data_IF_044455291210
#
_entry.id   IF_044455291210
#
_cell.length_a   1.000
_cell.length_b   1.000
_cell.length_c   1.000
_cell.angle_alpha   90.00
_cell.angle_beta   90.00
_cell.angle_gamma   90.00
#
_symmetry.space_group_name_H-M   'P 1'
#
loop_
_entity.id
_entity.type
_entity.pdbx_description
1 polymer ?
#
# COMPACT_ATOMS: atom_id res chain seq x y z
N UNK A 1 -48.87 61.32 30.39
CA UNK A 1 -47.72 60.30 29.88
C UNK A 1 -47.00 61.21 28.57
N UNK A 2 -46.33 60.67 28.71
CA UNK A 2 -45.18 61.10 27.69
C UNK A 2 -44.90 61.35 26.14
N UNK A 3 -44.31 62.61 25.56
CA UNK A 3 -44.81 62.93 24.26
C UNK A 3 -43.50 62.09 23.20
N UNK A 4 -43.52 62.97 22.47
CA UNK A 4 -43.76 62.07 20.47
C UNK A 4 -42.53 61.87 19.91
N UNK A 5 -42.73 61.59 18.58
CA UNK A 5 -42.22 61.77 17.25
C UNK A 5 -40.68 61.54 16.70
N UNK A 6 -40.36 60.51 15.61
CA UNK A 6 -39.88 61.00 14.70
C UNK A 6 -39.62 60.44 13.30
N UNK A 7 -40.33 60.58 12.26
CA UNK A 7 -40.37 60.27 10.80
C UNK A 7 -38.83 60.28 10.30
N UNK A 8 -38.99 59.24 9.05
CA UNK A 8 -37.39 59.30 7.95
C UNK A 8 -38.27 58.44 7.02
N UNK A 9 -37.54 59.26 5.70
CA UNK A 9 -38.19 58.82 4.14
C UNK A 9 -37.50 57.80 3.28
N UNK A 10 -37.62 56.44 2.73
CA UNK A 10 -37.21 56.17 1.22
C UNK A 10 -35.79 55.61 1.27
N UNK A 11 -35.38 54.98 -0.09
CA UNK A 11 -36.38 54.35 -1.30
C UNK A 11 -36.10 53.08 -1.79
N UNK A 12 -36.86 52.60 -2.60
CA UNK A 12 -36.74 51.14 -3.46
C UNK A 12 -35.98 51.41 -4.46
N UNK A 13 -34.94 50.14 -4.39
CA UNK A 13 -34.59 49.76 -5.97
C UNK A 13 -34.42 47.80 -6.53
N UNK A 14 -34.75 48.27 -7.22
CA UNK A 14 -34.74 46.77 -8.32
C UNK A 14 -34.03 45.16 -8.37
N UNK A 15 -35.12 44.68 -9.04
CA UNK A 15 -34.74 43.10 -9.12
C UNK A 15 -33.83 43.31 -10.38
N UNK A 16 -32.80 42.23 -10.70
CA UNK A 16 -32.44 41.88 -11.81
C UNK A 16 -32.32 40.21 -11.95
N UNK A 17 -33.03 39.93 -12.77
CA UNK A 17 -32.99 38.31 -13.56
C UNK A 17 -31.58 38.23 -14.34
N UNK A 18 -31.07 37.27 -13.93
CA UNK A 18 -29.64 36.91 -14.92
C UNK A 18 -29.83 35.25 -14.77
N UNK A 19 -30.47 34.55 -15.87
CA UNK A 19 -30.54 32.96 -17.15
C UNK A 19 -29.41 33.46 -17.39
N UNK A 20 -28.13 32.44 -16.67
CA UNK A 20 -27.47 32.48 -17.50
C UNK A 20 -26.83 30.90 -17.43
N UNK A 21 -27.11 30.00 -18.58
CA UNK A 21 -26.54 28.61 -19.06
C UNK A 21 -24.86 28.83 -19.03
N UNK A 22 -24.60 27.53 -17.67
CA UNK A 22 -23.06 27.35 -17.68
C UNK A 22 -23.01 25.90 -17.75
N UNK A 23 -22.50 26.02 -19.39
CA UNK A 23 -21.97 24.64 -19.92
C UNK A 23 -20.94 23.80 -18.82
N UNK A 24 -21.04 22.88 -18.64
CA UNK A 24 -20.23 22.03 -17.65
C UNK A 24 -18.73 22.01 -18.30
N UNK A 25 -17.69 22.05 -17.81
CA UNK A 25 -16.15 21.90 -17.79
C UNK A 25 -15.79 20.52 -17.67
N UNK A 26 -15.13 19.71 -18.84
CA UNK A 26 -15.14 18.27 -18.51
C UNK A 26 -14.49 17.92 -17.08
N UNK A 27 -14.19 18.68 -16.00
CA UNK A 27 -13.78 17.84 -14.67
C UNK A 27 -15.13 17.67 -14.15
N UNK A 28 -16.20 18.73 -14.51
CA UNK A 28 -17.62 18.75 -13.58
C UNK A 28 -18.17 17.32 -14.47
N UNK A 29 -18.11 16.60 -16.06
CA UNK A 29 -18.58 15.56 -16.38
C UNK A 29 -18.09 14.47 -15.95
N UNK A 30 -16.70 14.34 -15.53
CA UNK A 30 -15.65 13.16 -14.66
C UNK A 30 -16.34 13.55 -13.03
N UNK A 31 -16.42 13.70 -12.35
CA UNK A 31 -17.14 14.44 -11.23
C UNK A 31 -19.05 13.22 -11.31
N UNK A 32 -19.66 14.33 -11.57
CA UNK A 32 -21.03 13.64 -12.16
C UNK A 32 -20.84 12.01 -12.09
N UNK A 33 -19.70 11.69 -12.94
CA UNK A 33 -19.99 10.05 -13.51
C UNK A 33 -19.55 9.46 -12.23
N UNK A 34 -18.41 10.13 -11.72
CA UNK A 34 -18.02 8.94 -10.11
C UNK A 34 -18.88 8.88 -8.81
N UNK A 35 -20.01 10.03 -9.06
CA UNK A 35 -20.68 9.82 -7.97
C UNK A 35 -22.26 9.28 -7.82
N UNK A 36 -21.95 8.12 -9.15
CA UNK A 36 -22.95 6.91 -9.25
C UNK A 36 -22.54 5.61 -8.87
N UNK A 37 -20.88 5.66 -8.58
CA UNK A 37 -20.08 3.92 -8.49
C UNK A 37 -19.62 4.14 -7.03
N UNK A 38 -20.81 4.70 -6.09
CA UNK A 38 -20.90 4.10 -4.53
C UNK A 38 -21.34 2.37 -4.26
N UNK A 39 -21.53 1.72 -5.19
CA UNK A 39 -21.79 0.57 -4.88
C UNK A 39 -20.45 -0.43 -5.59
N UNK A 40 -18.88 -0.44 -5.42
CA UNK A 40 -18.26 -0.64 -5.72
C UNK A 40 -17.83 -2.01 -5.23
N UNK A 41 -18.58 -3.06 -5.38
CA UNK A 41 -17.90 -4.29 -5.07
C UNK A 41 -18.77 -5.21 -5.59
N UNK A 42 -19.60 -4.54 -6.60
CA UNK A 42 -20.55 -5.34 -7.89
C UNK A 42 -20.77 -4.88 -8.97
N UNK A 43 -19.72 -3.82 -9.25
CA UNK A 43 -19.62 -2.84 -10.44
C UNK A 43 -18.42 -3.76 -11.13
N UNK A 44 -19.00 -4.88 -11.99
CA UNK A 44 -18.34 -5.48 -12.75
C UNK A 44 -18.66 -6.75 -13.15
N UNK A 45 -19.63 -7.50 -13.19
CA UNK A 45 -20.63 -8.32 -13.52
C UNK A 45 -21.09 -8.06 -14.13
N UNK A 46 -20.66 -8.01 -15.69
CA UNK A 46 -22.13 -7.96 -17.04
C UNK A 46 -23.01 -8.90 -16.28
N UNK A 47 -24.06 -8.06 -16.79
CA UNK A 47 -25.27 -9.43 -16.22
C UNK A 47 -24.87 -10.47 -17.89
N UNK A 48 -24.13 -11.23 -17.88
CA UNK A 48 -24.06 -12.49 -18.67
C UNK A 48 -24.59 -13.74 -18.23
N UNK A 49 -24.89 -14.95 -18.87
CA UNK A 49 -24.56 -15.99 -18.43
C UNK A 49 -24.01 -16.56 -17.78
N UNK A 50 -24.77 -16.90 -16.28
CA UNK A 50 -23.59 -17.35 -15.27
C UNK A 50 -22.97 -19.01 -15.59
N UNK A 51 -22.07 -19.12 -14.96
CA UNK A 51 -21.49 -20.55 -14.81
C UNK A 51 -22.62 -21.43 -15.12
N UNK A 52 -23.48 -21.32 -13.84
CA UNK A 52 -24.94 -22.29 -13.96
C UNK A 52 -25.55 -22.63 -14.89
N UNK A 53 -25.46 -21.85 -15.91
CA UNK A 53 -26.45 -22.17 -16.66
C UNK A 53 -25.62 -22.36 -18.41
N UNK A 54 -24.17 -22.58 -18.11
CA UNK A 54 -23.24 -23.39 -18.78
C UNK A 54 -22.82 -24.69 -18.39
N UNK A 55 -23.23 -25.07 -17.16
CA UNK A 55 -23.36 -26.77 -16.80
C UNK A 55 -23.86 -28.10 -17.77
N UNK A 56 -23.72 -28.13 -18.80
CA UNK A 56 -24.11 -28.80 -19.85
C UNK A 56 -22.99 -29.28 -20.91
N UNK A 57 -23.50 -29.80 -22.07
CA UNK A 57 -22.71 -30.55 -23.33
C UNK A 57 -21.93 -29.49 -23.45
N UNK A 58 -20.46 -29.69 -23.26
CA UNK A 58 -19.15 -29.23 -23.96
C UNK A 58 -19.21 -29.27 -25.25
N UNK A 59 -20.29 -30.51 -25.67
CA UNK A 59 -19.51 -30.63 -27.27
C UNK A 59 -19.95 -29.66 -28.40
N UNK A 60 -20.53 -29.12 -27.92
CA UNK A 60 -20.85 -27.33 -28.99
C UNK A 60 -20.17 -25.98 -28.40
N UNK A 61 -19.29 -26.19 -27.11
CA UNK A 61 -18.61 -25.51 -26.51
C UNK A 61 -17.22 -24.93 -27.74
N UNK A 62 -17.50 -23.15 -28.00
CA UNK A 62 -16.06 -22.49 -28.20
C UNK A 62 -16.15 -21.51 -28.15
N UNK A 63 -14.83 -20.94 -27.61
CA UNK A 63 -14.66 -19.61 -27.49
C UNK A 63 -14.82 -18.79 -28.89
N UNK A 64 -15.06 -17.33 -28.47
CA UNK A 64 -14.81 -15.95 -29.38
C UNK A 64 -13.66 -16.05 -30.17
N UNK A 65 -13.37 -15.74 -31.25
CA UNK A 65 -11.96 -16.24 -32.16
C UNK A 65 -11.61 -14.42 -31.78
N UNK A 66 -10.16 -14.91 -31.59
CA UNK A 66 -9.15 -14.42 -31.46
C UNK A 66 -7.77 -14.26 -31.56
N UNK A 67 -7.22 -12.66 -32.36
CA UNK A 67 -5.62 -13.46 -32.05
C UNK A 67 -4.56 -12.43 -31.46
N UNK A 68 -3.26 -13.22 -31.58
CA UNK A 68 -2.53 -13.47 -30.60
C UNK A 68 -2.14 -11.56 -30.77
N UNK A 69 -1.61 -11.01 -31.56
CA UNK A 69 -1.37 -9.80 -31.41
C UNK A 69 -2.56 -9.23 -30.48
N UNK A 70 -3.51 -9.07 -30.58
CA UNK A 70 -4.79 -8.53 -29.57
C UNK A 70 -4.47 -8.74 -28.51
N UNK A 71 -4.40 -9.88 -28.10
CA UNK A 71 -3.83 -10.36 -26.46
C UNK A 71 -2.52 -9.77 -26.06
N UNK A 72 -1.04 -9.62 -27.14
CA UNK A 72 0.23 -9.08 -26.95
C UNK A 72 -0.14 -7.54 -26.27
N UNK A 73 -1.25 -7.06 -27.48
CA UNK A 73 -1.24 -5.06 -27.01
C UNK A 73 -2.12 -5.15 -26.53
N UNK A 74 -3.22 -5.69 -25.61
CA UNK A 74 -4.14 -5.61 -24.65
C UNK A 74 -3.24 -5.56 -23.09
N UNK A 75 -2.30 -6.33 -23.02
CA UNK A 75 -1.56 -6.34 -22.03
C UNK A 75 -0.58 -5.52 -21.92
N UNK A 76 0.52 -5.02 -22.64
CA UNK A 76 1.35 -4.10 -22.98
C UNK A 76 0.77 -2.69 -23.05
N UNK A 77 0.16 -2.29 -23.80
CA UNK A 77 -0.66 -1.05 -23.38
C UNK A 77 -1.31 -0.81 -22.21
N UNK A 78 -1.98 -1.40 -21.11
CA UNK A 78 -2.35 -1.70 -19.38
C UNK A 78 -1.09 -1.76 -18.73
N UNK A 79 0.21 -2.49 -19.00
CA UNK A 79 1.08 -2.25 -18.22
C UNK A 79 1.95 -1.21 -18.50
N UNK A 80 2.20 -1.13 -19.87
CA UNK A 80 2.81 0.44 -19.81
C UNK A 80 2.51 1.87 -19.18
N UNK A 81 0.66 1.83 -19.44
CA UNK A 81 0.06 2.78 -18.61
C UNK A 81 0.05 2.82 -17.26
N UNK A 82 0.37 1.73 -17.16
CA UNK A 82 0.93 1.75 -15.16
C UNK A 82 1.84 2.43 -15.10
N UNK A 83 2.77 1.71 -16.14
CA UNK A 83 4.44 2.02 -15.10
C UNK A 83 4.31 3.77 -15.73
N UNK A 84 3.98 4.50 -16.95
CA UNK A 84 3.71 5.58 -17.04
C UNK A 84 3.44 6.70 -15.88
N UNK A 85 2.06 5.93 -15.03
CA UNK A 85 1.24 6.34 -14.26
C UNK A 85 2.04 6.44 -13.22
N UNK A 86 2.91 5.09 -12.34
CA UNK A 86 3.33 5.34 -11.41
C UNK A 86 4.49 5.22 -11.24
N UNK A 87 5.38 6.07 -12.65
CA UNK A 87 6.48 6.33 -12.55
C UNK A 87 6.74 7.50 -11.54
N UNK A 88 5.47 8.49 -11.02
CA UNK A 88 5.54 9.78 -10.27
C UNK A 88 4.55 8.58 -9.30
N UNK A 89 4.80 7.79 -7.98
CA UNK A 89 3.90 7.47 -7.20
C UNK A 89 3.57 8.42 -5.56
N UNK A 90 2.72 8.47 -5.31
CA UNK A 90 1.77 9.17 -3.80
C UNK A 90 2.60 8.18 -2.53
N UNK A 91 2.52 7.33 -2.42
CA UNK A 91 3.07 6.21 -1.71
C UNK A 91 3.77 5.17 -2.43
N UNK A 92 4.90 4.44 -2.19
CA UNK A 92 5.47 2.97 -2.60
C UNK A 92 5.21 2.25 -1.19
N UNK A 93 4.83 1.39 -1.34
CA UNK A 93 5.20 0.10 -0.28
C UNK A 93 5.77 -1.31 -1.00
N UNK A 94 7.47 -1.53 -0.25
CA UNK A 94 7.85 -2.74 -0.41
C UNK A 94 7.77 -4.35 0.33
N UNK A 95 7.13 -5.03 -0.57
CA UNK A 95 7.09 -6.35 0.12
C UNK A 95 5.36 -6.27 0.05
N UNK A 96 4.63 -7.05 -0.62
CA UNK A 96 3.02 -7.66 -0.57
C UNK A 96 2.82 -8.76 0.37
N UNK A 97 3.96 -8.31 1.65
CA UNK A 97 3.57 -10.03 2.51
C UNK A 97 2.34 -9.12 3.13
N UNK A 98 1.76 -9.94 4.86
CA UNK A 98 0.90 -10.05 5.76
C UNK A 98 0.98 -8.20 6.08
N UNK A 99 2.19 -7.56 6.66
CA UNK A 99 2.18 -6.07 6.99
C UNK A 99 1.91 -5.43 5.60
N UNK A 100 2.68 -6.01 4.52
CA UNK A 100 2.39 -4.96 3.26
C UNK A 100 1.16 -4.40 2.79
N UNK A 101 0.55 -5.65 2.78
CA UNK A 101 -0.76 -6.05 2.51
C UNK A 101 -1.84 -5.18 2.96
N UNK A 102 -1.70 -5.52 4.64
CA UNK A 102 -2.67 -4.52 5.51
C UNK A 102 -2.19 -3.20 5.54
N UNK A 103 -1.22 -2.33 5.64
CA UNK A 103 -1.00 -1.49 5.20
C UNK A 103 -1.88 -0.52 4.14
N UNK A 104 -1.13 -1.76 2.91
CA UNK A 104 -2.05 -1.22 1.00
C UNK A 104 -3.45 -0.96 1.78
N UNK A 105 -4.24 -2.05 2.44
CA UNK A 105 -5.76 -2.26 2.64
C UNK A 105 -6.34 -0.75 3.20
N UNK A 106 -5.43 -0.43 4.32
CA UNK A 106 -5.94 0.76 4.96
C UNK A 106 -5.54 2.32 4.56
N UNK A 107 -4.32 2.06 4.12
CA UNK A 107 -4.26 3.12 3.17
C UNK A 107 -5.45 3.72 1.80
N UNK A 108 -5.15 2.67 1.02
CA UNK A 108 -6.26 2.69 -0.05
C UNK A 108 -7.75 2.90 0.24
N UNK A 109 -8.15 2.54 1.55
CA UNK A 109 -9.78 2.60 1.71
C UNK A 109 -9.60 4.36 2.74
N UNK A 110 -8.41 4.50 3.24
CA UNK A 110 -8.60 5.71 3.93
C UNK A 110 -8.16 7.20 3.02
N UNK A 111 -7.35 7.04 1.65
CA UNK A 111 -6.37 7.78 0.54
C UNK A 111 -6.94 7.45 -0.30
N UNK A 112 -8.48 7.16 -1.01
CA UNK A 112 -8.61 6.96 -2.66
C UNK A 112 -7.83 7.67 -3.49
N UNK A 113 -8.00 8.94 -2.98
CA UNK A 113 -7.18 10.04 -4.13
C UNK A 113 -5.85 10.01 -4.45
N UNK A 114 -4.86 9.56 -3.54
CA UNK A 114 -3.26 8.70 -3.42
C UNK A 114 -2.93 7.62 -4.34
N UNK A 115 -2.09 7.51 -5.33
CA UNK A 115 -1.67 6.37 -5.82
C UNK A 115 -1.11 5.85 -5.29
N UNK A 116 -1.10 4.31 -4.89
CA UNK A 116 -0.10 3.70 -4.28
C UNK A 116 -0.01 2.43 -4.85
N UNK A 117 1.76 2.62 -5.17
CA UNK A 117 1.96 1.37 -5.99
C UNK A 117 2.92 0.24 -5.04
N UNK A 118 2.90 -0.96 -4.76
CA UNK A 118 2.79 -1.75 -4.44
C UNK A 118 3.80 -2.85 -5.14
N UNK A 119 5.13 -2.73 -4.74
CA UNK A 119 6.93 -3.32 -5.69
C UNK A 119 6.83 -4.90 -4.48
N UNK A 120 6.61 -6.03 -5.56
CA UNK A 120 6.89 -7.40 -4.68
C UNK A 120 7.39 -7.90 -5.77
N UNK A 121 8.94 -8.23 -4.98
CA UNK A 121 9.79 -9.33 -5.74
C UNK A 121 9.33 -10.21 -6.24
N UNK A 122 8.61 -11.54 -5.35
CA UNK A 122 7.78 -12.56 -5.80
C UNK A 122 6.91 -12.83 -7.29
N UNK A 123 6.81 -13.99 -8.23
CA UNK A 123 5.66 -13.47 -9.20
C UNK A 123 4.07 -13.45 -8.27
N UNK A 124 4.47 -14.45 -6.95
CA UNK A 124 3.13 -14.45 -6.20
C UNK A 124 3.47 -13.91 -4.98
N UNK A 125 2.29 -12.67 -4.76
CA UNK A 125 1.84 -11.61 -3.40
C UNK A 125 1.96 -12.53 -2.22
N UNK A 126 1.78 -11.93 -0.83
CA UNK A 126 1.60 -12.67 0.32
C UNK A 126 2.43 -13.23 0.91
N UNK A 127 3.96 -12.73 0.58
CA UNK A 127 4.86 -13.14 1.21
C UNK A 127 4.86 -14.73 2.01
N UNK A 128 5.66 -14.64 3.46
CA UNK A 128 4.88 -15.93 4.40
C UNK A 128 3.64 -16.13 5.05
N UNK A 129 2.51 -15.62 4.22
CA UNK A 129 1.36 -15.77 5.31
C UNK A 129 0.83 -16.36 4.20
N UNK A 130 1.09 -17.66 3.41
CA UNK A 130 0.77 -18.56 2.82
C UNK A 130 0.55 -19.94 3.61
N UNK A 131 1.08 -19.67 4.76
CA UNK A 131 1.29 -21.37 5.74
C UNK A 131 1.34 -20.42 7.35
N UNK A 132 1.06 -21.63 8.42
CA UNK A 132 0.89 -21.33 9.57
C UNK A 132 2.98 -21.73 9.50
N UNK A 133 3.14 -22.13 11.06
CA UNK A 133 4.04 -22.98 11.30
C UNK A 133 4.89 -24.36 10.85
N UNK A 134 6.10 -24.65 10.21
CA UNK A 134 6.35 -25.77 9.63
C UNK A 134 5.82 -26.56 9.04
N UNK A 135 5.03 -25.94 7.38
CA UNK A 135 3.84 -25.84 6.33
C UNK A 135 2.53 -26.06 7.09
N UNK A 136 2.55 -26.20 8.33
CA UNK A 136 0.76 -26.52 8.36
C UNK A 136 0.07 -25.32 7.88
N UNK A 137 -1.36 -24.92 8.11
CA UNK A 137 -2.12 -24.70 7.53
C UNK A 137 -2.42 -23.42 8.42
N UNK A 138 -3.09 -23.68 9.70
CA UNK A 138 -4.14 -22.62 10.33
C UNK A 138 -2.84 -21.28 10.81
N UNK A 139 -3.84 -20.33 10.65
CA UNK A 139 -3.27 -18.56 10.64
C UNK A 139 -3.85 -18.52 12.24
N UNK A 140 -2.86 -18.30 13.42
CA UNK A 140 -2.97 -17.93 14.94
C UNK A 140 -2.68 -16.41 14.59
N UNK A 141 -3.94 -15.77 15.01
CA UNK A 141 -3.64 -14.39 15.70
C UNK A 141 -4.39 -13.70 16.94
N UNK A 142 -3.34 -13.22 17.54
CA UNK A 142 -3.77 -12.85 19.26
C UNK A 142 -4.67 -11.63 18.63
N UNK A 143 -5.69 -11.68 20.34
CA UNK A 143 -6.45 -10.31 20.68
C UNK A 143 -5.63 -9.28 20.34
N UNK A 144 -5.87 -7.71 19.84
CA UNK A 144 -6.89 -7.65 19.26
C UNK A 144 -7.31 -7.32 17.84
N UNK A 145 -5.87 -8.26 17.31
CA UNK A 145 -5.76 -8.57 15.71
C UNK A 145 -7.25 -8.93 15.17
N UNK A 146 -7.99 -9.51 15.99
CA UNK A 146 -9.23 -9.94 15.60
C UNK A 146 -10.55 -8.94 14.83
N UNK A 147 -10.42 -7.82 15.04
CA UNK A 147 -10.73 -6.65 14.61
C UNK A 147 -10.41 -6.28 13.06
N UNK A 148 -9.03 -6.78 12.76
CA UNK A 148 -8.75 -6.46 11.60
C UNK A 148 -9.45 -7.42 10.81
N UNK A 149 -9.64 -8.64 11.30
CA UNK A 149 -10.34 -10.23 10.17
C UNK A 149 -11.86 -9.59 9.94
N UNK A 150 -12.21 -9.17 11.26
CA UNK A 150 -13.64 -8.67 10.75
C UNK A 150 -13.47 -7.66 10.11
N UNK A 151 -12.98 -6.61 9.84
CA UNK A 151 -12.84 -5.29 8.98
C UNK A 151 -12.57 -6.00 7.14
N UNK A 152 -11.56 -6.46 7.35
CA UNK A 152 -11.71 -7.90 5.76
C UNK A 152 -12.53 -9.00 5.42
N UNK A 153 -13.41 -9.33 6.22
CA UNK A 153 -14.44 -10.21 6.17
C UNK A 153 -13.56 -11.37 6.41
N UNK A 154 -12.50 -11.81 7.03
CA UNK A 154 -12.17 -13.19 7.38
C UNK A 154 -12.65 -13.66 8.21
N UNK A 155 -13.44 -14.94 8.09
CA UNK A 155 -13.88 -15.84 9.43
C UNK A 155 -13.05 -16.07 9.87
N UNK A 156 -12.81 -16.60 11.50
CA UNK A 156 -12.12 -17.19 12.44
C UNK A 156 -12.73 -18.00 13.45
N UNK A 157 -12.43 -19.22 14.08
CA UNK A 157 -12.19 -19.47 15.32
C UNK A 157 -11.53 -18.53 16.35
N UNK A 158 -12.96 -18.44 17.41
CA UNK A 158 -12.67 -17.52 18.78
C UNK A 158 -12.22 -18.74 19.67
N UNK A 159 -10.75 -18.81 20.28
CA UNK A 159 -10.06 -19.60 21.23
C UNK A 159 -9.36 -18.70 22.48
N UNK A 160 -10.40 -17.23 22.26
CA UNK A 160 -9.82 -16.76 23.77
C UNK A 160 -9.13 -15.76 23.98
N UNK A 161 -8.06 -15.31 23.98
CA UNK A 161 -7.15 -14.62 23.95
C UNK A 161 -6.54 -14.45 22.29
N UNK A 162 -6.83 -15.14 21.62
CA UNK A 162 -6.56 -15.50 20.45
C UNK A 162 -7.48 -15.97 19.33
N UNK A 163 -7.71 -15.91 17.46
CA UNK A 163 -7.98 -16.26 17.21
C UNK A 163 -7.52 -17.44 16.21
N UNK A 164 -8.00 -18.09 15.46
CA UNK A 164 -7.42 -19.19 14.39
C UNK A 164 -8.44 -19.09 12.89
N UNK A 165 -7.70 -18.13 11.88
CA UNK A 165 -8.57 -18.48 10.45
C UNK A 165 -7.71 -19.83 10.27
N UNK A 166 -8.79 -20.77 9.39
CA UNK A 166 -8.76 -22.13 9.17
C UNK A 166 -7.14 -22.11 8.38
N UNK A 167 -6.78 -21.37 7.65
CA UNK A 167 -5.53 -21.47 6.68
C UNK A 167 -5.29 -20.24 6.39
N UNK A 168 -4.24 -20.04 6.51
CA UNK A 168 -3.13 -18.29 6.10
C UNK A 168 -3.69 -18.02 4.75
N UNK A 169 -3.54 -18.86 3.97
CA UNK A 169 -4.01 -18.48 2.63
C UNK A 169 -5.73 -18.11 2.42
N UNK A 170 -6.44 -18.26 3.23
CA UNK A 170 -7.85 -17.64 3.20
C UNK A 170 -7.61 -16.02 3.61
N UNK A 171 -6.87 -15.68 5.07
CA UNK A 171 -6.82 -13.90 4.94
C UNK A 171 -5.81 -13.57 3.70
N UNK A 172 -4.89 -14.52 3.72
CA UNK A 172 -4.26 -13.63 2.27
C UNK A 172 -5.19 -13.19 1.03
N UNK A 173 -4.81 -14.38 0.78
CA UNK A 173 -5.99 -14.29 -0.62
C UNK A 173 -7.70 -13.01 -0.33
N UNK A 174 -7.80 -13.36 0.92
CA UNK A 174 -8.90 -12.31 1.10
C UNK A 174 -8.70 -10.46 1.06
N UNK A 175 -7.69 -10.50 2.03
CA UNK A 175 -6.90 -9.36 1.70
C UNK A 175 -6.48 -8.89 0.58
N UNK A 176 -5.67 -9.80 -0.41
CA UNK A 176 -5.64 -9.48 -1.40
C UNK A 176 -6.21 -8.83 -2.70
N UNK A 177 -7.53 -9.70 -2.50
CA UNK A 177 -8.71 -9.72 -3.26
C UNK A 177 -9.21 -7.82 -3.20
N UNK A 178 -9.28 -7.83 -1.68
CA UNK A 178 -9.77 -5.85 -1.61
C UNK A 178 -8.79 -5.25 -1.91
N UNK A 179 -7.46 -5.55 -1.59
CA UNK A 179 -6.65 -4.47 -1.82
C UNK A 179 -6.37 -4.22 -3.65
N UNK A 180 -6.45 -5.22 -4.40
CA UNK A 180 -6.43 -5.11 -6.23
C UNK A 180 -7.96 -4.51 -6.12
N UNK A 181 -8.80 -4.89 -6.04
CA UNK A 181 -9.38 -4.05 -6.16
C UNK A 181 -9.99 -2.57 -5.83
N UNK A 182 -9.22 -2.01 -5.45
CA UNK A 182 -9.20 -0.50 -5.24
C UNK A 182 -8.35 -0.05 -6.66
N UNK A 183 -9.52 1.07 -7.09
CA UNK A 183 -8.50 1.63 -8.55
C UNK A 183 -7.52 2.28 -8.06
N UNK A 184 -6.87 3.03 -7.05
CA UNK A 184 -5.75 4.02 -6.56
C UNK A 184 -4.08 3.01 -6.25
N UNK A 185 -4.87 1.37 -6.09
CA UNK A 185 -3.35 0.96 -6.11
C UNK A 185 -3.24 -0.29 -6.95
N UNK A 186 -1.86 0.06 -7.80
CA UNK A 186 -1.17 -1.19 -8.40
C UNK A 186 -0.30 -1.96 -7.58
N UNK A 187 -0.27 -3.26 -8.02
CA UNK A 187 0.70 -4.19 -7.95
C UNK A 187 1.47 -4.71 -9.18
N UNK A 188 2.96 -4.34 -8.85
CA UNK A 188 3.91 -4.54 -9.50
C UNK A 188 4.60 -6.08 -9.10
N UNK A 189 4.49 -7.47 -8.88
CA UNK A 189 5.06 -8.23 -8.97
C UNK A 189 6.09 -8.77 -9.93
N UNK A 190 6.84 -9.72 -9.30
CA UNK A 190 8.21 -10.17 -10.24
C UNK A 190 8.92 -9.00 -10.26
N UNK A 191 9.09 -7.62 -9.64
CA UNK A 191 9.37 -6.43 -9.63
C UNK A 191 10.49 -6.36 -8.29
N UNK A 192 11.86 -6.32 -8.09
CA UNK A 192 12.54 -5.81 -7.18
C UNK A 192 12.80 -4.55 -6.55
N UNK A 193 13.41 -4.28 -5.46
CA UNK A 193 13.73 -2.60 -5.58
C UNK A 193 15.15 -3.11 -4.80
N UNK A 194 16.10 -2.89 -5.65
CA UNK A 194 17.48 -2.55 -5.92
C UNK A 194 18.01 -1.70 -4.84
N UNK A 195 17.74 -0.63 -5.20
CA UNK A 195 18.17 0.60 -3.89
C UNK A 195 16.88 1.51 -3.88
N UNK A 196 17.60 2.64 -3.31
CA UNK A 196 16.38 3.86 -3.17
C UNK A 196 16.83 5.32 -3.47
N UNK A 197 15.85 6.06 -3.97
CA UNK A 197 16.12 7.25 -4.59
C UNK A 197 16.05 8.30 -3.37
N UNK A 198 17.45 9.02 -2.75
CA UNK A 198 17.41 9.64 -1.72
C UNK A 198 17.77 11.11 -2.12
N UNK A 199 17.66 12.01 -1.40
CA UNK A 199 17.77 13.47 -1.44
C UNK A 199 18.55 14.12 -0.31
N UNK A 200 19.64 14.80 -0.58
CA UNK A 200 20.00 15.71 0.44
C UNK A 200 18.84 16.43 1.73
N UNK A 201 19.50 16.12 3.09
CA UNK A 201 18.52 16.97 3.62
C UNK A 201 19.07 18.55 4.05
N UNK A 202 18.76 19.45 3.62
CA UNK A 202 19.02 21.22 3.60
C UNK A 202 18.94 21.37 5.18
N UNK A 203 19.64 21.73 5.99
CA UNK A 203 19.49 22.10 7.31
C UNK A 203 18.43 22.97 7.76
N UNK A 204 17.75 23.22 7.08
CA UNK A 204 16.44 23.60 7.40
C UNK A 204 15.18 22.50 8.04
N UNK A 205 15.71 20.56 7.78
CA UNK A 205 15.04 20.15 7.90
C UNK A 205 15.47 18.85 8.63
N UNK A 206 16.77 19.46 9.13
CA UNK A 206 17.41 18.04 9.66
C UNK A 206 16.94 18.45 11.38
N UNK A 207 16.03 17.25 11.86
CA UNK A 207 16.09 16.67 14.00
C UNK A 207 17.18 17.42 14.45
N UNK A 208 17.15 17.90 15.20
CA UNK A 208 18.00 18.47 16.45
C UNK A 208 18.91 17.34 16.61
N UNK A 209 20.14 17.30 16.61
CA UNK A 209 21.34 16.38 16.60
C UNK A 209 21.36 15.64 15.82
N UNK A 210 21.13 15.90 14.20
CA UNK A 210 21.59 15.39 12.77
C UNK A 210 22.57 15.23 12.69
N UNK A 211 23.68 14.11 12.65
CA UNK A 211 25.08 13.88 12.17
C UNK A 211 24.73 14.98 10.82
N UNK A 212 26.33 15.12 10.11
CA UNK A 212 26.05 15.79 8.63
C UNK A 212 26.08 14.49 7.55
N UNK A 213 25.14 14.63 6.44
CA UNK A 213 25.15 13.53 5.52
C UNK A 213 23.91 13.06 5.40
N UNK A 214 22.85 13.53 6.13
CA UNK A 214 21.51 13.06 6.09
C UNK A 214 20.77 12.92 5.01
N UNK A 215 19.94 11.92 4.11
CA UNK A 215 19.13 11.41 3.25
C UNK A 215 17.52 11.70 3.85
N UNK A 216 16.95 12.66 2.97
CA UNK A 216 15.27 12.04 3.06
C UNK A 216 15.34 10.54 1.77
N UNK A 217 14.44 9.60 1.94
CA UNK A 217 13.96 8.56 1.16
C UNK A 217 12.66 9.00 -0.15
N UNK A 218 13.35 9.64 -1.56
CA UNK A 218 12.70 9.87 -2.08
C UNK A 218 11.85 9.20 -3.78
N UNK A 219 11.75 7.25 -3.00
CA UNK A 219 11.82 6.77 -3.99
C UNK A 219 12.29 5.48 -4.06
N UNK A 220 11.81 4.33 -4.71
CA UNK A 220 12.81 2.95 -5.08
C UNK A 220 13.78 2.77 -6.63
N UNK A 221 14.65 2.36 -6.42
CA UNK A 221 15.31 1.27 -7.84
C UNK A 221 14.95 0.66 -7.95
N UNK A 222 13.91 0.03 -9.43
CA UNK A 222 13.40 -1.27 -8.90
C UNK A 222 14.15 -1.84 -10.54
N UNK A 223 13.99 -2.88 -10.73
CA UNK A 223 14.28 -4.44 -11.63
C UNK A 223 13.20 -5.17 -11.81
N UNK A 224 13.66 -5.65 -13.34
CA UNK A 224 13.00 -7.15 -12.55
C UNK A 224 13.68 -8.28 -11.74
N UNK A 225 12.52 -8.95 -11.24
CA UNK A 225 13.41 -10.02 -10.07
C UNK A 225 14.07 -10.74 -10.42
N UNK A 226 14.16 -11.31 -11.88
CA UNK A 226 15.38 -12.49 -12.33
C UNK A 226 16.68 -10.98 -13.02
N UNK A 227 16.46 -9.95 -13.31
CA UNK A 227 17.50 -10.09 -13.58
C UNK A 227 17.99 -9.18 -12.33
N UNK A 228 17.82 -8.90 -11.02
CA UNK A 228 18.45 -8.80 -9.72
C UNK A 228 19.14 -9.93 -9.69
N UNK A 229 18.48 -10.95 -9.36
CA UNK A 229 19.27 -12.29 -9.07
C UNK A 229 20.29 -12.34 -9.63
N UNK A 230 20.65 -11.83 -11.01
CA UNK A 230 21.38 -12.65 -12.17
C UNK A 230 22.20 -11.21 -12.73
N UNK A 231 22.49 -10.39 -11.65
CA UNK A 231 23.61 -9.21 -12.30
C UNK A 231 24.83 -9.92 -12.65
N UNK A 232 25.42 -10.43 -12.28
CA UNK A 232 26.74 -11.40 -12.37
C UNK A 232 26.64 -12.44 -13.61
N UNK A 233 25.55 -12.79 -14.21
CA UNK A 233 25.68 -13.28 -14.68
C UNK A 233 25.30 -12.80 -16.32
N UNK A 234 25.36 -11.72 -17.09
CA UNK A 234 24.82 -11.00 -18.20
C UNK A 234 26.11 -9.64 -17.99
N UNK A 235 25.85 -9.32 -19.21
CA UNK A 235 26.30 -8.13 -18.98
C UNK A 235 25.51 -6.91 -18.40
N UNK A 236 25.56 -5.64 -17.54
CA UNK A 236 24.95 -5.15 -17.03
C UNK A 236 23.89 -4.31 -17.71
N UNK A 237 22.93 -4.93 -16.77
CA UNK A 237 21.50 -4.40 -16.52
C UNK A 237 20.62 -3.25 -16.09
N UNK A 238 21.16 -2.07 -16.05
CA UNK A 238 20.00 -0.82 -15.57
C UNK A 238 18.94 -0.51 -14.90
N UNK A 239 19.05 -0.38 -13.77
CA UNK A 239 17.41 -0.81 -13.14
C UNK A 239 16.55 0.74 -13.38
N UNK A 240 15.24 0.71 -13.28
CA UNK A 240 14.28 1.56 -13.57
C UNK A 240 14.03 2.24 -11.93
N UNK A 241 13.39 3.20 -12.22
CA UNK A 241 12.71 4.17 -11.19
C UNK A 241 11.25 4.68 -10.76
N UNK A 242 11.27 4.34 -9.81
CA UNK A 242 9.53 5.19 -9.08
C UNK A 242 10.04 6.20 -8.05
N UNK A 243 9.87 7.59 -8.59
CA UNK A 243 9.64 8.62 -7.46
C UNK A 243 8.45 8.50 -6.95
N UNK A 244 8.48 8.84 -5.27
CA UNK A 244 7.87 8.98 -4.46
C UNK A 244 7.87 9.68 -3.07
N UNK A 245 7.37 10.28 -2.65
CA UNK A 245 7.50 11.06 -1.06
C UNK A 245 7.49 10.97 -0.48
N UNK A 246 7.24 9.16 -0.22
CA UNK A 246 7.10 8.50 0.89
C UNK A 246 6.90 7.00 0.49
N UNK A 247 7.89 6.09 1.28
CA UNK A 247 7.99 4.55 1.03
C UNK A 247 8.08 4.15 2.33
N UNK A 248 7.34 2.53 2.26
CA UNK A 248 6.75 1.75 3.05
C UNK A 248 7.59 0.43 2.81
N UNK A 249 8.28 0.34 3.95
CA UNK A 249 9.17 -0.99 3.75
C UNK A 249 8.93 -2.03 4.74
N UNK A 250 8.20 -3.14 4.54
CA UNK A 250 7.27 -4.24 4.89
C UNK A 250 8.32 -5.60 4.21
N UNK A 251 9.31 -6.03 3.79
CA UNK A 251 10.12 -6.91 3.35
C UNK A 251 10.56 -8.31 4.16
N UNK A 252 10.09 -8.26 5.51
CA UNK A 252 10.45 -9.40 6.02
C UNK A 252 11.38 -9.12 6.61
N UNK A 253 12.02 -9.95 7.44
CA UNK A 253 13.50 -9.77 8.31
C UNK A 253 14.50 -10.37 7.07
N UNK A 254 15.73 -10.81 7.93
CA UNK A 254 16.89 -11.06 7.13
C UNK A 254 16.76 -12.30 6.56
N UNK A 255 17.68 -12.31 5.39
CA UNK A 255 17.55 -13.47 4.19
C UNK A 255 18.27 -12.94 3.20
N UNK A 256 17.32 -13.41 1.72
CA UNK A 256 18.34 -12.90 0.31
C UNK A 256 17.90 -11.69 -0.11
N UNK A 257 16.31 -11.64 -0.28
CA UNK A 257 15.75 -10.30 -0.30
C UNK A 257 14.93 -9.63 0.90
N UNK A 258 15.24 -10.35 2.08
CA UNK A 258 14.75 -9.71 3.17
C UNK A 258 15.10 -8.57 4.15
N UNK A 259 14.62 -7.87 4.84
CA UNK A 259 15.05 -6.43 5.93
C UNK A 259 15.71 -5.86 4.28
N UNK A 260 15.30 -5.44 3.27
CA UNK A 260 16.08 -4.47 1.91
C UNK A 260 16.90 -3.31 2.22
N UNK A 261 15.59 -2.53 2.78
CA UNK A 261 15.48 -1.24 2.92
C UNK A 261 16.48 -0.57 4.14
N UNK A 262 16.13 -1.74 5.35
CA UNK A 262 17.20 -1.48 6.73
C UNK A 262 19.01 -1.71 6.65
N UNK A 263 18.87 -2.56 5.42
CA UNK A 263 20.63 -3.14 5.26
C UNK A 263 21.34 -1.86 4.37
N UNK A 264 20.00 -1.34 3.53
CA UNK A 264 20.40 -0.86 2.65
C UNK A 264 21.18 1.01 3.11
N UNK A 265 20.36 1.29 4.43
CA UNK A 265 20.37 2.25 5.13
C UNK A 265 21.51 2.18 6.03
N UNK A 266 21.98 1.30 6.48
CA UNK A 266 23.40 0.92 6.99
C UNK A 266 24.38 0.69 5.98
N UNK A 267 24.13 0.50 4.79
CA UNK A 267 25.56 0.53 3.96
C UNK A 267 25.30 1.99 3.13
N UNK A 268 24.60 2.60 3.71
CA UNK A 268 24.49 4.35 2.84
C UNK A 268 25.49 5.23 3.93
N UNK A 269 25.52 4.25 5.23
CA UNK A 269 25.67 5.19 6.28
C UNK A 269 24.56 6.18 7.09
N UNK A 270 23.37 6.05 6.51
CA UNK A 270 22.45 6.88 7.24
C UNK A 270 21.67 6.18 8.75
N UNK A 271 21.84 4.82 8.48
CA UNK A 271 22.00 4.06 10.34
C UNK A 271 23.55 3.62 10.39
N UNK A 272 23.87 3.40 11.75
CA UNK A 272 25.04 2.93 12.05
C UNK A 272 25.48 1.66 11.97
N UNK A 273 24.34 0.70 12.36
CA UNK A 273 23.98 -0.63 12.40
C UNK A 273 22.70 -1.15 12.54
N UNK A 274 22.49 -2.02 11.97
CA UNK A 274 20.78 -2.96 12.62
C UNK A 274 21.50 -3.63 14.26
N UNK A 275 20.21 -3.45 14.64
CA UNK A 275 19.69 -4.02 15.81
C UNK A 275 19.92 -5.57 15.82
N UNK A 276 19.59 -6.24 15.06
CA UNK A 276 19.87 -7.74 14.29
C UNK A 276 18.35 -8.54 15.44
N UNK A 277 17.52 -9.22 14.74
CA UNK A 277 16.17 -9.88 15.31
C UNK A 277 16.57 -10.84 15.97
N UNK A 278 16.54 -10.93 17.33
CA UNK A 278 16.54 -11.65 18.77
C UNK A 278 15.80 -13.19 18.12
N UNK A 279 15.73 -13.78 19.71
CA UNK A 279 15.30 -15.21 19.80
C UNK A 279 14.03 -14.59 20.01
N UNK A 280 13.57 -16.08 19.59
CA UNK A 280 11.81 -16.03 19.94
C UNK A 280 11.10 -15.73 21.41
N UNK A 281 10.38 -15.01 21.19
CA UNK A 281 9.55 -14.66 22.40
C UNK A 281 8.22 -13.85 21.83
N UNK A 282 7.07 -14.62 21.62
CA UNK A 282 5.70 -14.01 21.06
C UNK A 282 5.13 -12.77 21.90
N UNK A 283 5.56 -13.00 23.53
CA UNK A 283 4.70 -11.22 23.97
C UNK A 283 5.24 -10.06 24.29
N UNK A 284 6.89 -10.56 23.69
CA UNK A 284 7.58 -9.02 24.02
C UNK A 284 7.92 -8.74 22.51
N UNK A 285 8.01 -9.42 21.45
CA UNK A 285 8.12 -9.41 19.90
C UNK A 285 6.80 -8.86 19.48
N UNK A 286 5.45 -9.03 19.39
CA UNK A 286 4.32 -8.82 19.23
C UNK A 286 4.08 -7.24 19.21
N UNK A 287 3.91 -7.01 20.46
CA UNK A 287 3.86 -5.59 21.47
C UNK A 287 5.31 -4.54 20.79
N UNK A 288 6.63 -5.32 20.78
CA UNK A 288 7.63 -4.24 20.37
C UNK A 288 7.18 -4.06 18.86
N UNK A 289 6.96 -5.09 17.75
CA UNK A 289 7.16 -4.16 16.04
C UNK A 289 5.05 -3.71 16.28
N UNK A 290 4.46 -3.85 16.76
CA UNK A 290 3.11 -2.97 16.54
C UNK A 290 3.67 -1.59 16.57
N UNK A 291 4.00 -1.33 18.58
CA UNK A 291 4.20 -0.09 18.60
C UNK A 291 5.17 0.64 18.27
N UNK A 292 6.44 -0.01 17.72
CA UNK A 292 7.27 0.72 17.24
C UNK A 292 7.53 1.24 15.90
N UNK A 293 6.54 0.84 14.89
CA UNK A 293 5.88 0.79 13.69
C UNK A 293 6.09 2.28 13.09
N UNK A 294 7.29 2.68 12.73
CA UNK A 294 7.82 4.32 12.19
C UNK A 294 8.10 4.72 10.74
N UNK A 295 7.90 5.67 10.86
CA UNK A 295 8.53 6.45 9.98
C UNK A 295 10.89 6.34 10.74
N UNK A 296 11.57 5.96 10.46
CA UNK A 296 13.02 5.51 10.30
C UNK A 296 13.84 6.40 10.15
N UNK A 297 13.56 7.28 9.04
CA UNK A 297 14.45 8.16 8.00
C UNK A 297 13.60 9.06 7.48
N UNK A 298 13.52 10.26 7.04
CA UNK A 298 12.84 11.16 6.91
C UNK A 298 12.50 10.38 5.23
N UNK A 299 10.70 9.72 4.66
CA UNK A 299 10.91 9.10 3.61
C UNK A 299 10.25 7.66 3.57
N UNK A 300 11.06 7.43 4.93
CA UNK A 300 11.22 6.21 5.05
C UNK A 300 10.15 5.38 5.93
N UNK A 301 9.12 5.08 6.10
CA UNK A 301 8.49 3.93 7.54
C UNK A 301 8.93 2.66 6.98
N UNK A 302 8.94 2.11 8.41
CA UNK A 302 8.88 0.30 8.23
C UNK A 302 8.27 -0.06 9.34
N UNK A 303 7.66 -1.13 8.46
CA UNK A 303 6.97 -2.19 9.69
C UNK A 303 7.23 -3.68 9.29
N UNK A 304 6.00 -4.64 10.00
CA UNK A 304 6.82 -6.09 10.25
C UNK A 304 7.77 -6.66 10.51
N UNK A 305 8.12 -7.57 10.17
CA UNK A 305 9.45 -8.52 10.65
C UNK A 305 10.56 -7.56 10.29
N UNK A 306 10.76 -6.80 8.86
CA UNK A 306 12.07 -6.03 8.64
C UNK A 306 12.32 -4.96 10.16
N UNK A 307 11.02 -4.09 10.57
CA UNK A 307 11.75 -3.17 11.74
C UNK A 307 12.29 -4.27 12.75
N UNK A 308 12.28 -5.52 13.24
CA UNK A 308 12.68 -6.39 13.81
C UNK A 308 14.32 -6.55 13.95
N UNK A 309 14.66 -6.31 12.46
CA UNK A 309 16.15 -5.62 12.37
C UNK A 309 16.85 -4.95 12.84
N UNK A 310 16.16 -3.93 12.39
CA UNK A 310 16.32 -2.33 13.05
C UNK A 310 16.59 -2.35 14.32
N UNK A 311 15.37 -2.52 14.95
CA UNK A 311 14.93 -1.76 16.01
C UNK A 311 16.28 -3.21 17.22
N UNK A 312 16.20 -4.50 16.86
CA UNK A 312 16.70 -5.58 17.22
C UNK A 312 15.92 -6.05 18.57
N UNK A 313 14.84 -6.29 17.65
CA UNK A 313 13.07 -6.88 18.57
C UNK A 313 13.34 -8.53 18.79
N UNK A 314 12.64 -8.77 19.28
CA UNK A 314 12.10 -10.33 19.40
C UNK A 314 11.25 -11.24 18.17
N UNK A 315 11.58 -12.15 17.72
CA UNK A 315 10.47 -12.85 16.81
C UNK A 315 9.45 -13.11 17.06
N UNK A 316 8.41 -13.49 16.68
CA UNK A 316 7.01 -14.26 17.27
C UNK A 316 6.55 -14.90 16.81
N UNK A 317 7.31 -15.86 15.66
CA UNK A 317 7.30 -17.16 14.63
C UNK A 317 5.77 -17.14 14.17
N UNK A 318 5.11 -18.24 14.59
CA UNK A 318 4.06 -18.73 13.60
C UNK A 318 2.41 -17.85 14.01
N UNK A 319 2.89 -16.71 14.74
CA UNK A 319 1.51 -15.82 14.83
C UNK A 319 1.35 -14.53 14.09
N UNK A 320 0.34 -14.26 13.71
CA UNK A 320 -0.08 -13.35 12.51
C UNK A 320 -0.96 -11.78 13.12
N UNK A 321 -0.99 -11.56 14.30
CA UNK A 321 -1.52 -10.77 14.79
C UNK A 321 -1.19 -9.52 14.55
N UNK A 322 0.49 -9.68 15.32
CA UNK A 322 1.50 -7.81 14.87
C UNK A 322 1.83 -7.56 13.09
N UNK A 323 1.51 -9.05 12.54
CA UNK A 323 1.90 -8.03 11.23
C UNK A 323 0.70 -7.67 10.57
N UNK A 324 -0.82 -7.97 10.84
CA UNK A 324 -1.38 -6.93 10.40
C UNK A 324 -2.08 -5.76 11.31
N UNK A 325 -1.77 -5.86 12.53
CA UNK A 325 -1.48 -4.22 12.87
C UNK A 325 -0.43 -3.15 13.10
N UNK A 326 0.67 -4.33 12.74
CA UNK A 326 1.97 -3.23 12.48
C UNK A 326 1.47 -2.63 11.25
N UNK A 327 0.58 -2.98 10.23
CA UNK A 327 0.41 -2.48 8.68
C UNK A 327 -0.94 -1.66 8.97
N UNK A 328 -1.26 -1.51 9.55
CA UNK A 328 -2.51 -0.65 10.43
C UNK A 328 -1.75 0.57 11.13
N UNK A 329 -0.50 0.30 11.88
CA UNK A 329 0.14 1.86 12.47
C UNK A 329 1.34 1.73 11.44
N UNK A 330 1.67 1.53 9.93
CA UNK A 330 2.55 1.88 9.18
C UNK A 330 1.14 2.83 8.32
N UNK A 331 0.39 2.48 8.09
CA UNK A 331 -0.69 3.28 7.51
C UNK A 331 -1.06 4.30 8.11
N UNK A 332 -1.60 4.65 9.81
CA UNK A 332 -1.57 5.82 10.34
C UNK A 332 -0.30 6.67 10.70
N UNK A 333 1.08 6.64 10.32
CA UNK A 333 2.10 7.07 10.32
C UNK A 333 1.97 7.67 8.92
N UNK A 334 2.06 6.58 7.88
CA UNK A 334 1.96 7.45 6.57
C UNK A 334 1.16 9.02 6.54
N UNK A 335 -0.07 8.59 7.12
CA UNK A 335 -1.33 9.13 6.93
C UNK A 335 -0.91 10.90 7.82
N UNK A 336 0.03 10.41 8.66
CA UNK A 336 0.67 11.78 9.72
C UNK A 336 2.09 12.40 8.77
N UNK A 337 2.58 11.90 7.97
CA UNK A 337 3.86 12.55 7.26
C UNK A 337 3.61 12.75 6.09
N UNK A 338 2.55 12.15 5.09
CA UNK A 338 2.32 12.15 3.88
C UNK A 338 2.70 14.03 3.29
N UNK A 339 1.79 14.94 3.61
CA UNK A 339 1.99 16.02 3.45
C UNK A 339 3.18 16.60 3.50
N UNK A 340 3.44 16.45 4.78
CA UNK A 340 5.02 17.18 5.10
C UNK A 340 5.85 16.55 3.88
N UNK A 341 6.16 15.07 3.43
CA UNK A 341 7.35 14.61 2.38
C UNK A 341 6.95 15.04 1.51
N UNK A 342 5.61 14.98 0.86
CA UNK A 342 5.14 15.79 -0.13
C UNK A 342 5.37 16.78 -0.47
N UNK A 343 5.04 18.12 0.34
CA UNK A 343 5.71 19.26 0.38
C UNK A 343 7.66 19.48 0.23
N UNK A 344 8.04 18.70 0.66
CA UNK A 344 9.76 18.47 0.47
C UNK A 344 9.64 17.82 -0.94
N UNK A 345 9.13 17.05 -1.40
CA UNK A 345 9.35 16.71 -2.99
C UNK A 345 9.09 17.14 -4.31
N UNK A 346 8.50 18.05 -4.24
CA UNK A 346 8.05 19.15 -4.99
C UNK A 346 9.06 20.27 -5.26
N UNK A 347 10.01 20.36 -4.76
CA UNK A 347 11.38 21.32 -4.69
C UNK A 347 12.71 20.22 -4.86
#
# INVERSE_FOLDING_TARGET
MTPPSAAAVMPSSIQHHFSGDTVPTAAAKLAAKNADEGRGLAAGVQAGMSIRDKLGPWEDFSFAPIRESQVSRAMTRRYFADLDAYAESDIVIIGAGSCGLSTAYVLGRARPDLRIAIIEASVSPGGGAWLGGQLFSAMVMRKPADCFLRDVGVPFDDEGPYVVVRHAALFTSTLMARVLAMPNIKLFNATCVEDLITRPIDGSGAAPGAAPGQVRIAGVVTNWTLVSMHHDDQSCMDPNTINAPLVISTTGHDGPMGAFCVKRLVSMGAVEKLGGMRGLDMNSAEDAIVKNTREIVPGLIVGGMELSEVDGANRMGPTFGAMALSGVKAAEEALKVFEIRRQQNCQ
#
